data_IF_275421531795
#
_entry.id   IF_275421531795
#
_cell.length_a   1.000
_cell.length_b   1.000
_cell.length_c   1.000
_cell.angle_alpha   90.00
_cell.angle_beta   90.00
_cell.angle_gamma   90.00
#
_symmetry.space_group_name_H-M   'P 1'
#
loop_
_entity.id
_entity.type
_entity.pdbx_description
1 polymer ?
#
# COMPACT_ATOMS: atom_id res chain seq x y z
N UNK A 1 -16.88 -12.46 16.85
CA UNK A 1 -15.79 -12.99 17.61
C UNK A 1 -14.30 -12.06 16.74
N UNK A 2 -13.38 -11.42 17.62
CA UNK A 2 -12.59 -11.39 17.14
C UNK A 2 -11.55 -12.17 16.42
N UNK A 3 -11.24 -13.17 17.02
CA UNK A 3 -10.61 -14.64 16.57
C UNK A 3 -11.31 -14.65 15.34
N UNK A 4 -12.37 -15.05 14.99
CA UNK A 4 -13.00 -14.60 13.86
C UNK A 4 -13.08 -14.29 12.66
N UNK A 5 -12.90 -12.62 13.23
CA UNK A 5 -12.47 -11.71 12.46
C UNK A 5 -11.26 -11.92 11.81
N UNK A 6 -10.53 -12.32 12.55
CA UNK A 6 -9.14 -12.28 12.37
C UNK A 6 -9.03 -13.61 11.38
N UNK A 7 -9.40 -14.10 11.50
CA UNK A 7 -9.41 -15.45 10.42
C UNK A 7 -9.75 -14.93 9.15
N UNK A 8 -11.15 -14.54 8.97
CA UNK A 8 -11.80 -14.19 7.85
C UNK A 8 -10.79 -12.84 7.13
N UNK A 9 -10.63 -12.21 8.22
CA UNK A 9 -9.49 -10.87 7.27
C UNK A 9 -8.18 -11.80 6.50
N UNK A 10 -7.53 -12.53 7.26
CA UNK A 10 -6.15 -12.93 6.86
C UNK A 10 -6.67 -13.92 5.51
N UNK A 11 -7.99 -14.87 5.56
CA UNK A 11 -7.98 -15.69 4.39
C UNK A 11 -9.05 -14.52 3.04
N UNK A 12 -9.36 -13.38 3.76
CA UNK A 12 -9.92 -12.37 2.89
C UNK A 12 -8.95 -11.58 1.72
N UNK A 13 -7.77 -11.00 2.73
CA UNK A 13 -6.53 -10.37 2.00
C UNK A 13 -5.56 -11.52 1.63
N UNK A 14 -5.34 -12.65 2.31
CA UNK A 14 -4.33 -13.72 1.45
C UNK A 14 -4.71 -13.90 0.12
N UNK A 15 -6.32 -13.87 0.12
CA UNK A 15 -6.61 -14.70 -1.24
C UNK A 15 -6.89 -12.95 -2.33
N UNK A 16 -7.10 -12.63 -1.96
CA UNK A 16 -6.77 -10.88 -2.53
C UNK A 16 -5.76 -10.90 -3.48
N UNK A 17 -4.31 -11.18 -2.27
CA UNK A 17 -2.72 -10.48 -2.44
C UNK A 17 -2.49 -11.85 -3.41
N UNK A 18 -2.97 -13.11 -3.21
CA UNK A 18 -2.62 -13.88 -4.35
C UNK A 18 -3.05 -13.60 -6.01
N UNK A 19 -4.41 -13.70 -5.87
CA UNK A 19 -4.75 -12.89 -7.27
C UNK A 19 -4.26 -11.57 -8.01
N UNK A 20 -3.83 -11.05 -7.11
CA UNK A 20 -3.04 -9.66 -7.31
C UNK A 20 -2.06 -10.08 -7.92
N UNK A 21 -0.99 -10.78 -7.43
CA UNK A 21 0.17 -11.41 -7.58
C UNK A 21 0.23 -12.19 -9.12
N UNK A 22 -0.53 -13.01 -9.36
CA UNK A 22 -1.22 -13.95 -10.14
C UNK A 22 -1.62 -13.10 -11.24
N UNK A 23 -1.96 -12.29 -11.25
CA UNK A 23 -2.75 -11.03 -12.50
C UNK A 23 -1.65 -10.02 -12.86
N UNK A 24 -0.72 -9.68 -11.90
CA UNK A 24 0.05 -8.93 -12.25
C UNK A 24 1.16 -9.29 -13.64
N UNK A 25 1.08 -10.65 -13.02
CA UNK A 25 2.86 -11.23 -13.75
C UNK A 25 1.96 -11.81 -14.98
N UNK A 26 0.87 -12.32 -15.24
CA UNK A 26 0.19 -13.40 -16.19
C UNK A 26 -0.07 -11.77 -17.17
N UNK A 27 -0.47 -10.76 -17.00
CA UNK A 27 -1.07 -9.44 -17.99
C UNK A 27 0.11 -8.56 -17.83
N UNK A 28 1.55 -9.42 -17.34
CA UNK A 28 3.13 -8.10 -17.52
C UNK A 28 2.62 -6.76 -16.61
N UNK A 29 1.65 -6.50 -15.68
CA UNK A 29 1.01 -5.44 -15.38
C UNK A 29 2.15 -4.24 -14.62
N UNK A 30 3.52 -5.08 -14.27
CA UNK A 30 4.81 -4.17 -13.56
C UNK A 30 5.09 -3.24 -14.54
N UNK A 31 4.91 -3.07 -15.72
CA UNK A 31 5.39 -1.75 -16.97
C UNK A 31 4.04 -0.94 -16.91
N UNK A 32 2.80 -1.05 -15.98
CA UNK A 32 1.72 0.21 -15.42
C UNK A 32 1.61 0.61 -14.24
N UNK A 33 2.32 0.06 -13.88
CA UNK A 33 1.82 0.08 -12.24
C UNK A 33 3.57 0.85 -11.48
N UNK A 34 2.88 1.92 -10.48
CA UNK A 34 3.24 2.57 -9.50
C UNK A 34 3.43 1.87 -8.18
N UNK A 35 4.22 1.09 -7.49
CA UNK A 35 4.21 0.49 -6.34
C UNK A 35 4.61 1.95 -5.60
N UNK A 36 4.07 2.22 -4.53
CA UNK A 36 3.74 3.27 -4.17
C UNK A 36 3.79 2.94 -2.32
N UNK A 37 5.46 3.28 -1.64
CA UNK A 37 5.37 2.94 -0.30
C UNK A 37 4.62 3.46 0.85
N UNK A 38 4.19 3.24 1.83
CA UNK A 38 3.08 3.82 2.86
C UNK A 38 4.04 5.06 3.13
N UNK A 39 5.39 4.88 3.40
CA UNK A 39 6.45 5.94 3.96
C UNK A 39 6.46 6.79 2.76
N UNK A 40 6.76 6.68 1.65
CA UNK A 40 6.67 7.30 0.43
C UNK A 40 5.23 8.39 0.16
N UNK A 41 4.46 7.93 0.54
CA UNK A 41 2.92 8.48 0.51
C UNK A 41 3.81 10.13 1.73
N UNK A 42 4.00 9.08 2.60
CA UNK A 42 3.45 10.06 4.47
C UNK A 42 4.47 11.42 3.77
N UNK A 43 6.05 10.53 3.64
CA UNK A 43 7.22 11.85 3.23
C UNK A 43 7.25 12.44 2.45
N UNK A 44 6.71 11.91 0.99
CA UNK A 44 7.03 12.41 -0.30
C UNK A 44 6.05 12.07 -1.16
N UNK A 45 4.57 12.23 -1.48
CA UNK A 45 3.99 11.90 -2.23
C UNK A 45 3.85 12.19 -3.65
N UNK A 46 4.52 13.83 -3.30
CA UNK A 46 5.07 14.40 -4.70
C UNK A 46 5.75 13.57 -5.34
N UNK A 47 6.73 12.86 -5.25
CA UNK A 47 7.86 11.61 -6.05
C UNK A 47 7.11 10.39 -6.58
N UNK A 48 5.56 10.08 -5.55
CA UNK A 48 4.97 9.52 -6.49
C UNK A 48 3.95 9.67 -7.37
N UNK A 49 3.82 11.29 -7.72
CA UNK A 49 3.15 11.93 -8.37
C UNK A 49 3.90 11.51 -9.72
N UNK A 50 5.07 11.97 -9.21
CA UNK A 50 5.97 12.29 -10.39
C UNK A 50 6.08 10.87 -11.39
N UNK A 51 6.24 9.56 -10.68
CA UNK A 51 6.39 8.13 -10.95
C UNK A 51 5.04 7.98 -11.78
N UNK A 52 4.19 8.17 -11.49
CA UNK A 52 2.63 8.29 -12.10
C UNK A 52 2.71 8.40 -13.34
N UNK A 53 2.63 10.10 -13.55
CA UNK A 53 2.79 10.85 -14.77
C UNK A 53 4.21 10.70 -15.66
N UNK A 54 5.08 10.36 -15.37
CA UNK A 54 5.91 9.75 -16.12
C UNK A 54 5.73 8.21 -16.82
N UNK A 55 5.36 7.09 -16.00
CA UNK A 55 4.76 6.24 -16.40
C UNK A 55 3.32 6.19 -17.46
N UNK A 56 2.53 6.99 -16.86
CA UNK A 56 1.77 7.15 -18.02
C UNK A 56 2.14 8.32 -19.44
N UNK A 57 3.53 8.08 -19.87
CA UNK A 57 3.73 9.30 -20.82
C UNK A 57 3.38 10.29 -20.46
N UNK A 58 2.82 11.22 -19.74
CA UNK A 58 2.60 12.59 -19.78
C UNK A 58 3.12 13.52 -18.90
N UNK A 59 3.44 14.84 -19.11
CA UNK A 59 3.83 15.72 -18.40
C UNK A 59 3.00 16.23 -17.53
N UNK A 60 3.54 16.56 -15.87
CA UNK A 60 3.03 17.44 -15.31
C UNK A 60 3.11 18.55 -15.12
N UNK A 61 2.01 19.28 -15.55
CA UNK A 61 1.67 20.62 -15.28
C UNK A 61 2.38 21.50 -14.32
N UNK A 62 3.18 22.93 -14.01
CA UNK A 62 2.92 23.31 -13.08
C UNK A 62 2.16 23.56 -12.76
N UNK A 63 0.58 24.36 -12.85
CA UNK A 63 -0.33 24.43 -11.98
C UNK A 63 -0.76 22.89 -11.91
N UNK A 64 -0.71 22.04 -12.10
CA UNK A 64 -1.43 20.87 -11.45
C UNK A 64 -0.43 20.39 -10.00
N UNK A 65 1.19 20.72 -10.62
CA UNK A 65 2.19 20.30 -9.38
C UNK A 65 1.56 21.33 -8.22
N UNK A 66 1.86 22.46 -8.77
CA UNK A 66 1.33 23.54 -7.15
C UNK A 66 0.73 22.84 -6.49
N UNK A 67 -1.35 22.63 -7.35
CA UNK A 67 -2.32 22.57 -6.76
C UNK A 67 -2.43 21.22 -5.89
N UNK A 68 -1.56 20.09 -6.27
CA UNK A 68 -1.15 18.65 -5.84
C UNK A 68 -0.45 19.22 -4.36
N UNK A 69 0.70 19.78 -4.21
CA UNK A 69 2.13 20.03 -3.43
C UNK A 69 0.96 21.02 -1.99
N UNK A 70 0.43 22.20 -2.53
CA UNK A 70 -0.51 22.98 -1.65
C UNK A 70 -1.92 21.98 -1.14
N UNK A 71 -2.10 21.35 -1.69
CA UNK A 71 -3.35 20.14 -1.11
C UNK A 71 -2.37 19.21 -0.18
N UNK A 72 -1.20 18.68 -0.46
CA UNK A 72 -0.71 18.15 0.43
C UNK A 72 0.10 18.75 1.75
N UNK A 73 0.77 20.10 1.69
CA UNK A 73 1.03 20.91 3.09
C UNK A 73 -0.08 20.97 4.42
N UNK A 74 -1.81 21.45 3.56
CA UNK A 74 -2.66 21.60 4.01
C UNK A 74 -3.64 20.66 4.69
N UNK A 75 -3.14 19.26 4.16
CA UNK A 75 -3.79 18.19 4.36
C UNK A 75 -2.98 17.20 5.41
N UNK A 76 -2.69 17.57 6.68
CA UNK A 76 -1.65 16.17 7.19
C UNK A 76 -2.16 15.52 8.06
N UNK A 77 -2.39 14.34 7.65
CA UNK A 77 -3.16 13.42 8.62
C UNK A 77 -2.85 12.98 9.67
N UNK A 78 -3.11 13.80 10.71
CA UNK A 78 -3.23 12.64 12.51
C UNK A 78 -4.43 13.66 13.43
N UNK A 79 -6.04 14.00 12.82
CA UNK A 79 -6.72 14.49 13.59
C UNK A 79 -7.52 12.98 14.47
N UNK A 80 -6.68 12.46 13.81
CA UNK A 80 -7.48 11.41 14.75
C UNK A 80 -6.56 10.44 15.93
N UNK A 81 -6.88 10.05 17.10
CA UNK A 81 -5.68 9.64 17.64
C UNK A 81 -5.48 8.43 17.49
N UNK A 82 -4.18 7.63 18.57
CA UNK A 82 -3.97 6.36 17.94
C UNK A 82 -4.68 5.54 18.97
N UNK A 83 -5.20 3.94 17.78
CA UNK A 83 -5.94 3.34 18.78
C UNK A 83 -5.02 1.89 18.71
N UNK A 84 -4.29 1.68 19.82
CA UNK A 84 -3.67 0.29 20.30
C UNK A 84 -4.52 -1.12 19.89
N UNK A 85 -4.27 -1.40 18.83
CA UNK A 85 -4.36 -3.21 18.78
C UNK A 85 -3.41 -3.76 18.83
N UNK A 86 -3.65 -5.40 19.08
CA UNK A 86 -2.54 -6.57 18.41
C UNK A 86 -3.10 -7.53 17.87
N UNK A 87 -2.03 -7.99 17.44
CA UNK A 87 -2.23 -9.32 16.26
C UNK A 87 -3.03 -10.36 17.39
N UNK A 88 -2.42 -10.54 18.88
CA UNK A 88 -2.92 -11.19 19.45
C UNK A 88 -4.35 -10.94 19.86
N UNK A 89 -4.81 -10.38 20.33
CA UNK A 89 -6.60 -9.40 20.38
C UNK A 89 -7.53 -10.09 19.12
N UNK A 90 -6.77 -10.56 18.01
CA UNK A 90 -7.33 -11.42 17.15
C UNK A 90 -6.90 -12.95 16.71
N UNK A 91 -6.35 -13.23 17.68
CA UNK A 91 -5.50 -14.04 17.10
C UNK A 91 -4.54 -15.00 16.33
N UNK A 92 -4.23 -13.92 15.92
CA UNK A 92 -2.85 -13.77 14.84
C UNK A 92 -1.34 -13.51 15.55
N UNK A 93 -0.44 -13.81 14.53
CA UNK A 93 1.05 -13.49 14.73
C UNK A 93 2.04 -13.12 13.88
N UNK A 94 3.06 -12.42 14.03
CA UNK A 94 3.55 -12.26 13.19
C UNK A 94 3.86 -12.98 12.04
N UNK A 95 4.50 -13.98 12.56
CA UNK A 95 4.77 -15.30 12.27
C UNK A 95 3.73 -15.80 11.08
N UNK A 96 2.18 -15.79 11.16
CA UNK A 96 1.28 -15.99 10.53
C UNK A 96 1.23 -14.96 9.03
N UNK A 97 1.34 -13.69 9.56
CA UNK A 97 1.36 -12.41 8.85
C UNK A 97 2.71 -13.05 7.77
N UNK A 98 3.65 -13.26 8.19
CA UNK A 98 5.28 -13.37 7.40
C UNK A 98 4.89 -15.07 6.66
N UNK A 99 4.38 -15.79 6.91
CA UNK A 99 3.85 -16.71 5.99
C UNK A 99 2.69 -16.58 4.92
N UNK A 100 1.44 -16.15 5.08
CA UNK A 100 0.52 -15.53 4.60
C UNK A 100 0.77 -15.03 3.35
N UNK A 101 1.59 -13.68 3.95
CA UNK A 101 1.75 -12.55 2.51
C UNK A 101 3.60 -12.57 2.63
N UNK A 102 4.02 -13.74 2.63
CA UNK A 102 5.63 -14.08 2.19
C UNK A 102 6.25 -13.61 0.40
N UNK A 103 4.95 -14.03 -0.31
CA UNK A 103 5.55 -13.58 -1.68
C UNK A 103 5.36 -11.97 -1.51
N UNK A 104 4.49 -11.37 -1.52
CA UNK A 104 4.26 -10.03 -1.70
C UNK A 104 5.31 -9.30 -0.75
N UNK A 105 5.64 -9.51 0.41
CA UNK A 105 6.85 -9.18 0.91
C UNK A 105 8.25 -9.11 0.84
N UNK A 106 8.45 -10.96 -0.07
CA UNK A 106 9.40 -10.47 -0.68
C UNK A 106 9.78 -9.78 -1.90
N UNK A 107 8.73 -9.75 -2.40
CA UNK A 107 8.92 -9.06 -3.61
C UNK A 107 9.02 -7.30 -3.93
N UNK A 108 8.24 -7.02 -2.83
CA UNK A 108 8.20 -5.57 -2.66
C UNK A 108 8.56 -4.62 -1.52
N UNK A 109 8.91 -5.34 -0.47
CA UNK A 109 9.28 -4.88 0.66
C UNK A 109 10.67 -5.45 1.37
N UNK A 110 11.30 -4.45 0.96
CA UNK A 110 13.33 -4.64 1.68
C UNK A 110 13.00 -4.29 3.30
N UNK A 111 13.29 -5.41 3.29
CA UNK A 111 13.29 -5.26 5.09
C UNK A 111 14.91 -4.79 4.82
#
# INVERSE_FOLDING_TARGET
>A
DKHEIGREVMRYWGMAMDRYLASRDKLGLDRCIVDARYADVRENPMSIVERVYERAGRKITEPAYQSMAAWHSNNEQHRFGKHEYSLEEFGLSEAMINERFGDYIRRFIQR
#
